data_IF_147095326267
#
_entry.id   IF_147095326267
#
_cell.length_a   1.000
_cell.length_b   1.000
_cell.length_c   1.000
_cell.angle_alpha   90.00
_cell.angle_beta   90.00
_cell.angle_gamma   90.00
#
_symmetry.space_group_name_H-M   'P 1'
#
loop_
_entity.id
_entity.type
_entity.pdbx_description
1 polymer ?
#
# COMPACT_ATOMS: atom_id res chain seq x y z
N UNK A 1 -1.62 26.40 15.28
CA UNK A 1 -1.69 25.95 14.18
C UNK A 1 -1.96 24.67 14.62
N UNK A 2 -2.91 23.38 14.49
CA UNK A 2 -2.18 22.23 15.17
C UNK A 2 -2.60 21.46 13.60
N UNK A 3 -1.98 20.58 13.17
CA UNK A 3 -1.86 19.35 12.13
C UNK A 3 -2.66 17.99 12.92
N UNK A 4 -4.07 17.83 11.94
CA UNK A 4 -4.57 16.34 12.72
C UNK A 4 -4.26 15.42 11.80
N UNK A 5 -2.83 14.40 12.15
CA UNK A 5 -2.69 13.20 11.04
C UNK A 5 -3.60 11.97 11.62
N UNK A 6 -4.28 11.56 10.93
CA UNK A 6 -5.28 10.50 11.11
C UNK A 6 -4.18 9.15 10.96
N UNK A 7 -4.36 8.97 11.80
CA UNK A 7 -3.42 7.17 11.95
C UNK A 7 -4.47 5.68 12.27
N UNK A 8 -5.28 6.49 12.08
CA UNK A 8 -6.21 4.99 12.10
C UNK A 8 -7.65 5.46 11.19
N UNK A 9 -7.95 3.97 10.64
CA UNK A 9 -7.45 3.98 9.68
C UNK A 9 -5.91 4.72 9.68
N UNK A 10 -4.91 4.19 8.96
CA UNK A 10 -4.18 4.81 8.06
C UNK A 10 -3.45 4.38 6.72
N UNK A 11 -3.33 5.17 5.60
CA UNK A 11 -3.59 5.15 4.06
C UNK A 11 -1.77 4.96 3.83
N UNK A 12 -1.52 3.87 3.04
CA UNK A 12 0.04 3.98 2.88
C UNK A 12 -0.11 3.90 1.19
N UNK A 13 0.70 4.81 0.85
CA UNK A 13 0.76 5.22 -0.87
C UNK A 13 2.24 4.48 -1.18
N UNK A 14 2.74 3.61 -1.97
CA UNK A 14 3.72 2.83 -2.52
C UNK A 14 3.64 2.58 -4.36
N UNK A 15 4.85 2.00 -4.38
CA UNK A 15 5.34 1.97 -5.92
C UNK A 15 4.90 0.21 -6.14
N UNK A 16 4.57 -0.07 -7.25
CA UNK A 16 4.89 -1.35 -7.92
C UNK A 16 5.70 -1.36 -9.68
N UNK A 17 6.26 -1.88 -10.19
CA UNK A 17 7.36 -1.73 -11.18
C UNK A 17 5.88 -2.19 -12.34
N UNK A 18 5.85 -1.85 -13.48
CA UNK A 18 4.99 -1.79 -14.39
C UNK A 18 4.82 -3.50 -14.85
N UNK A 19 6.04 -4.43 -14.77
CA UNK A 19 5.70 -5.27 -15.32
C UNK A 19 4.98 -6.04 -14.03
N UNK A 20 4.80 -5.61 -13.06
CA UNK A 20 4.02 -6.83 -11.83
C UNK A 20 2.13 -6.15 -12.00
N UNK A 21 2.01 -5.19 -12.88
CA UNK A 21 0.96 -4.76 -12.92
C UNK A 21 -0.24 -6.05 -13.45
N UNK A 22 0.21 -6.53 -14.66
CA UNK A 22 -0.83 -8.25 -15.26
C UNK A 22 -1.57 -8.51 -14.04
N UNK A 23 -0.48 -9.16 -13.37
CA UNK A 23 -0.66 -10.08 -12.16
C UNK A 23 -1.48 -9.22 -10.82
N UNK A 24 -1.38 -7.95 -10.51
CA UNK A 24 -2.42 -7.34 -9.57
C UNK A 24 -3.57 -7.00 -10.19
N UNK A 25 -4.12 -7.24 -11.18
CA UNK A 25 -4.91 -6.71 -11.94
C UNK A 25 -5.62 -8.30 -11.66
N UNK A 26 -4.98 -9.20 -12.32
CA UNK A 26 -5.45 -10.93 -11.79
C UNK A 26 -6.01 -10.79 -10.26
N UNK A 27 -5.58 -10.38 -9.92
CA UNK A 27 -5.36 -10.71 -8.16
C UNK A 27 -6.83 -9.60 -7.79
N UNK A 28 -7.13 -8.31 -8.22
CA UNK A 28 -8.10 -7.45 -8.07
C UNK A 28 -9.68 -8.45 -8.58
N UNK A 29 -9.14 -8.90 -9.94
CA UNK A 29 -10.05 -9.64 -10.32
C UNK A 29 -11.21 -10.54 -9.88
N UNK A 30 -10.29 -11.23 -9.04
CA UNK A 30 -10.30 -12.56 -8.40
C UNK A 30 -11.08 -12.26 -6.75
N UNK A 31 -10.70 -11.18 -5.98
CA UNK A 31 -11.10 -10.64 -5.40
C UNK A 31 -10.09 -9.57 -4.57
N UNK A 32 -10.46 -9.14 -2.88
CA UNK A 32 -9.77 -7.93 -2.40
C UNK A 32 -8.69 -8.58 -2.73
N UNK A 33 -7.49 -7.64 -2.52
CA UNK A 33 -5.91 -7.71 -2.59
C UNK A 33 -5.57 -7.66 -1.25
N UNK A 34 -4.73 -8.65 -0.56
CA UNK A 34 -4.21 -8.26 0.62
C UNK A 34 -2.79 -7.83 0.29
N UNK A 35 -2.65 -6.73 1.58
CA UNK A 35 -1.10 -5.77 1.87
C UNK A 35 -0.31 -6.03 2.70
N UNK A 36 0.52 -6.30 2.53
CA UNK A 36 1.53 -6.66 3.98
C UNK A 36 2.10 -5.30 4.33
N UNK A 37 2.79 -4.77 5.27
CA UNK A 37 3.62 -4.53 5.80
C UNK A 37 4.67 -4.76 6.86
N UNK A 38 5.58 -4.68 6.10
CA UNK A 38 7.20 -5.47 6.75
C UNK A 38 7.86 -4.03 7.09
N UNK A 39 8.98 -4.78 8.55
CA UNK A 39 9.65 -3.76 8.63
C UNK A 39 11.14 -3.12 8.06
N UNK A 40 11.80 -2.63 8.05
CA UNK A 40 13.03 -2.32 7.05
C UNK A 40 14.08 -3.21 6.49
N UNK A 41 13.96 -4.42 7.32
CA UNK A 41 14.90 -5.74 6.96
C UNK A 41 14.29 -6.62 6.45
N UNK A 42 12.36 -6.43 6.17
CA UNK A 42 11.45 -7.40 5.71
C UNK A 42 12.01 -8.74 6.64
N UNK A 43 12.01 -8.13 8.22
CA UNK A 43 11.81 -10.25 8.92
C UNK A 43 10.71 -10.18 9.68
N UNK A 44 10.59 -8.62 9.99
CA UNK A 44 9.17 -8.89 11.22
C UNK A 44 7.94 -8.23 10.15
N UNK A 45 6.86 -8.68 9.97
CA UNK A 45 5.65 -8.32 9.81
C UNK A 45 4.92 -7.14 10.48
N UNK A 46 4.67 -6.51 10.37
CA UNK A 46 3.90 -4.99 11.06
C UNK A 46 2.48 -5.04 11.05
N UNK A 47 2.22 -5.31 9.95
CA UNK A 47 0.51 -5.34 9.86
C UNK A 47 0.10 -5.86 8.58
N UNK A 48 -0.96 -6.54 8.28
CA UNK A 48 -1.67 -6.66 7.10
C UNK A 48 -2.91 -5.51 6.77
N UNK A 49 -2.59 -5.16 5.72
CA UNK A 49 -4.46 -4.61 5.22
C UNK A 49 -4.44 -4.76 3.65
N UNK A 50 -5.50 -4.05 3.00
CA UNK A 50 -6.46 -4.23 1.81
C UNK A 50 -6.01 -2.96 0.67
N UNK A 51 -5.55 -3.71 -0.27
CA UNK A 51 -5.60 -2.41 -1.34
C UNK A 51 -6.84 -1.53 -1.61
N UNK A 52 -6.43 -0.75 -1.61
CA UNK A 52 -7.56 0.39 -1.78
C UNK A 52 -7.96 0.76 -2.88
N UNK A 53 -6.52 1.43 -3.84
CA UNK A 53 -7.11 1.49 -5.19
C UNK A 53 -4.99 1.65 -5.78
N UNK A 54 -5.07 1.45 -7.35
CA UNK A 54 -4.29 1.78 -8.14
C UNK A 54 -4.42 2.88 -9.09
N UNK A 55 -3.23 4.07 -8.79
CA UNK A 55 -3.04 4.96 -9.97
C UNK A 55 -3.32 4.58 -11.46
N UNK A 56 -3.84 5.28 -12.35
CA UNK A 56 -4.07 5.03 -13.46
C UNK A 56 -2.94 5.56 -14.18
N UNK A 57 -1.68 6.20 -14.00
CA UNK A 57 -0.57 6.40 -14.36
C UNK A 57 0.41 5.65 -14.16
N UNK A 58 1.10 5.27 -15.09
CA UNK A 58 2.63 5.22 -14.84
C UNK A 58 3.62 6.49 -15.08
N UNK A 59 4.67 6.12 -13.92
CA UNK A 59 5.69 7.13 -13.53
C UNK A 59 6.29 6.93 -14.69
N UNK A 60 6.63 7.33 -15.86
CA UNK A 60 7.68 6.61 -16.77
C UNK A 60 9.08 7.24 -16.55
N UNK A 61 9.40 8.18 -15.46
CA UNK A 61 11.03 7.96 -15.10
C UNK A 61 11.40 6.98 -14.33
N UNK A 62 11.07 6.10 -13.25
CA UNK A 62 10.91 5.21 -12.52
C UNK A 62 10.73 3.68 -13.11
N UNK A 63 9.40 3.86 -14.18
CA UNK A 63 8.67 2.39 -14.48
C UNK A 63 7.84 1.69 -13.64
N UNK A 64 7.17 2.69 -13.01
CA UNK A 64 7.02 2.08 -11.88
C UNK A 64 5.07 2.79 -11.60
N UNK A 65 3.71 2.45 -11.36
CA UNK A 65 2.47 2.54 -10.62
C UNK A 65 2.53 2.63 -8.96
N UNK A 66 1.97 4.17 -8.69
CA UNK A 66 1.80 4.47 -7.18
C UNK A 66 -0.03 3.28 -6.72
N UNK A 67 0.40 2.86 -5.94
CA UNK A 67 -0.56 1.83 -4.90
C UNK A 67 -0.96 2.47 -3.81
N UNK A 68 -2.29 2.54 -3.19
CA UNK A 68 -2.73 2.70 -1.85
C UNK A 68 -3.57 1.57 -1.61
N UNK A 69 -3.18 1.23 -0.37
CA UNK A 69 -3.28 0.26 0.42
C UNK A 69 -3.91 0.70 2.18
N UNK A 70 -4.76 0.47 2.72
CA UNK A 70 -5.22 1.05 3.88
C UNK A 70 -4.97 0.14 4.82
N UNK A 71 -4.68 0.59 6.33
CA UNK A 71 -4.26 -0.40 7.12
C UNK A 71 -5.15 0.11 8.29
N UNK A 72 -5.66 -1.05 9.39
CA UNK A 72 -6.43 -0.15 10.41
C UNK A 72 -4.92 0.21 11.51
N UNK A 73 -3.99 -0.41 11.78
CA UNK A 73 -3.01 0.18 12.37
C UNK A 73 -3.37 0.48 13.58
N UNK A 74 -4.30 -0.72 14.42
CA UNK A 74 -4.23 -0.79 15.59
C UNK A 74 -3.46 -0.46 16.80
N UNK A 75 -2.10 -0.62 16.33
CA UNK A 75 -0.99 -1.21 17.38
C UNK A 75 -0.11 0.50 17.34
N UNK A 76 -0.55 1.48 16.05
CA UNK A 76 0.41 2.54 15.88
C UNK A 76 1.72 2.02 15.59
N UNK A 77 2.07 0.89 14.58
CA UNK A 77 3.28 0.25 13.97
C UNK A 77 3.37 1.03 12.95
N UNK A 78 2.76 1.57 12.33
CA UNK A 78 2.92 2.42 11.26
C UNK A 78 2.62 3.99 11.41
N UNK A 79 3.48 4.72 10.86
CA UNK A 79 3.83 6.23 11.05
C UNK A 79 3.67 6.95 10.17
N UNK A 80 2.93 8.06 9.88
CA UNK A 80 2.64 8.90 8.95
C UNK A 80 4.06 9.19 8.30
#
# INVERSE_FOLDING_TARGET
LVVITQTHPIDVVFTLPEGNIADLLKAQKAGPVSVEAWDRTNQNKLTTGSLLSLDNQIDTATGTIKLKARFANEDDALFP
#
